data_IF_781290565395
#
_entry.id   IF_781290565395
#
_cell.length_a   1.000
_cell.length_b   1.000
_cell.length_c   1.000
_cell.angle_alpha   90.00
_cell.angle_beta   90.00
_cell.angle_gamma   90.00
#
_symmetry.space_group_name_H-M   'P 1'
#
loop_
_entity.id
_entity.type
_entity.pdbx_description
1 polymer ?
#
# COMPACT_ATOMS: atom_id res chain seq x y z
N UNK A 1 11.21 3.22 -19.31
CA UNK A 1 12.20 3.48 -18.42
C UNK A 1 13.10 4.46 -19.43
N UNK A 2 13.91 5.15 -18.51
CA UNK A 2 14.93 5.87 -20.27
C UNK A 2 15.08 5.38 -20.90
N UNK A 3 15.00 5.65 -22.05
CA UNK A 3 15.29 5.48 -23.62
C UNK A 3 14.30 4.38 -24.29
N UNK A 4 13.18 4.30 -23.83
CA UNK A 4 12.11 3.42 -24.29
C UNK A 4 10.79 4.26 -24.74
N UNK A 5 10.14 4.45 -25.76
CA UNK A 5 9.00 5.30 -27.10
C UNK A 5 8.54 6.40 -25.99
N UNK A 6 7.82 5.00 -24.67
CA UNK A 6 6.56 5.89 -24.00
C UNK A 6 7.45 6.67 -22.69
N UNK A 7 8.73 6.88 -22.60
CA UNK A 7 9.60 7.47 -21.69
C UNK A 7 8.91 8.60 -21.30
N UNK A 8 8.71 9.54 -22.11
CA UNK A 8 8.47 11.15 -22.14
C UNK A 8 7.57 11.53 -20.70
N UNK A 9 6.62 10.53 -20.64
CA UNK A 9 5.15 10.38 -19.59
C UNK A 9 5.71 10.19 -18.17
N UNK A 10 6.43 9.11 -18.31
CA UNK A 10 6.77 8.79 -17.25
C UNK A 10 8.53 9.08 -16.60
N UNK A 11 8.66 10.58 -17.35
CA UNK A 11 10.30 10.87 -17.45
C UNK A 11 10.71 11.25 -15.97
N UNK A 12 9.89 12.26 -15.19
CA UNK A 12 9.92 12.42 -13.35
C UNK A 12 10.12 10.61 -12.64
N UNK A 13 9.62 10.08 -13.28
CA UNK A 13 9.67 8.54 -12.57
C UNK A 13 11.21 8.15 -12.57
N UNK A 14 12.39 8.87 -13.55
CA UNK A 14 13.79 8.40 -13.69
C UNK A 14 14.10 8.67 -12.48
N UNK A 15 13.61 9.97 -11.44
CA UNK A 15 14.40 9.94 -10.80
C UNK A 15 14.24 9.13 -9.35
N UNK A 16 13.27 8.36 -9.43
CA UNK A 16 12.95 7.36 -8.50
C UNK A 16 13.57 6.22 -8.72
N UNK A 17 13.54 5.78 -10.10
CA UNK A 17 14.37 4.75 -10.54
C UNK A 17 15.37 4.95 -10.53
N UNK A 18 16.22 5.64 -10.67
CA UNK A 18 17.87 6.20 -10.05
C UNK A 18 18.14 5.97 -8.56
N UNK A 19 17.12 6.58 -7.74
CA UNK A 19 17.38 5.98 -6.40
C UNK A 19 17.16 4.99 -5.44
N UNK A 20 15.75 4.06 -6.01
CA UNK A 20 15.73 2.96 -5.73
C UNK A 20 15.42 2.22 -7.44
N UNK A 21 16.79 1.07 -6.98
CA UNK A 21 16.66 0.46 -8.17
C UNK A 21 15.89 -0.69 -8.46
N UNK A 22 15.26 -1.04 -7.54
CA UNK A 22 14.17 -1.88 -7.33
C UNK A 22 13.09 -1.64 -9.05
N UNK A 23 13.02 -0.30 -8.92
CA UNK A 23 12.35 0.35 -9.82
C UNK A 23 13.20 0.84 -11.52
N UNK A 24 14.54 0.38 -11.02
CA UNK A 24 15.31 0.54 -12.38
C UNK A 24 15.91 -0.38 -13.26
N UNK A 25 16.23 -0.20 -14.48
CA UNK A 25 17.61 -1.06 -14.89
C UNK A 25 18.44 -2.24 -14.43
N UNK A 26 18.88 -1.87 -13.21
CA UNK A 26 19.27 -2.71 -12.58
C UNK A 26 18.54 -4.00 -12.19
N UNK A 27 17.15 -3.58 -11.56
CA UNK A 27 16.41 -5.03 -11.35
C UNK A 27 15.90 -5.78 -12.30
N UNK A 28 15.63 -4.95 -13.49
CA UNK A 28 14.97 -5.50 -14.46
C UNK A 28 16.09 -6.60 -15.35
N UNK A 29 17.41 -5.91 -15.29
CA UNK A 29 18.58 -6.90 -16.15
C UNK A 29 18.74 -8.37 -15.11
N UNK A 30 17.91 -8.15 -14.44
CA UNK A 30 18.59 -8.90 -12.83
C UNK A 30 17.22 -10.23 -13.44
N UNK A 31 16.03 -9.78 -13.81
CA UNK A 31 14.53 -10.24 -13.64
C UNK A 31 14.53 -10.67 -12.27
N UNK A 32 14.46 -9.46 -11.45
CA UNK A 32 13.90 -9.24 -10.08
C UNK A 32 12.64 -8.79 -9.76
N UNK A 33 12.01 -9.99 -9.62
CA UNK A 33 10.28 -9.93 -9.85
C UNK A 33 9.45 -9.24 -8.83
N UNK A 34 10.54 -8.84 -7.83
CA UNK A 34 9.76 -8.29 -6.29
C UNK A 34 8.76 -6.97 -7.00
N UNK A 35 9.46 -6.43 -7.21
CA UNK A 35 8.34 -4.88 -7.78
C UNK A 35 7.38 -4.93 -9.18
N UNK A 36 7.54 -5.70 -9.74
CA UNK A 36 6.90 -6.28 -10.74
C UNK A 36 5.71 -6.89 -10.09
N UNK A 37 6.02 -7.86 -8.66
CA UNK A 37 4.62 -8.17 -8.20
C UNK A 37 4.33 -6.93 -7.00
N UNK A 38 4.67 -6.03 -6.41
CA UNK A 38 4.30 -5.63 -6.11
C UNK A 38 3.16 -4.02 -6.85
N UNK A 39 3.68 -3.55 -8.32
CA UNK A 39 2.80 -3.50 -9.17
C UNK A 39 1.75 -3.90 -9.63
N UNK A 40 1.50 -5.19 -9.46
CA UNK A 40 0.17 -6.44 -10.17
C UNK A 40 -0.68 -6.25 -8.30
N UNK A 41 -0.12 -6.33 -7.38
CA UNK A 41 -0.60 -5.99 -5.93
C UNK A 41 -1.24 -4.26 -5.99
N UNK A 42 -0.58 -3.18 -6.57
CA UNK A 42 -1.48 -2.02 -6.74
C UNK A 42 -2.66 -1.96 -7.51
N UNK A 43 -2.73 -2.84 -8.62
CA UNK A 43 -3.82 -3.11 -9.18
C UNK A 43 -5.04 -3.56 -8.55
N UNK A 44 -4.77 -4.62 -7.81
CA UNK A 44 -6.02 -5.10 -6.90
C UNK A 44 -6.48 -4.10 -5.88
N UNK A 45 -5.22 -3.21 -4.94
CA UNK A 45 -5.73 -2.33 -4.35
C UNK A 45 -6.34 -1.20 -5.03
N UNK A 46 -6.36 -0.74 -5.82
CA UNK A 46 -6.55 0.08 -6.90
C UNK A 46 -8.44 -0.43 -7.32
N UNK A 47 -8.82 -1.67 -7.40
CA UNK A 47 -10.18 -2.54 -7.61
C UNK A 47 -10.57 -2.52 -5.76
N UNK A 48 -10.10 -3.01 -5.48
CA UNK A 48 -10.73 -2.78 -3.99
C UNK A 48 -11.00 -1.44 -3.09
N UNK A 49 -9.75 -0.10 -3.42
CA UNK A 49 -10.32 1.21 -3.40
C UNK A 49 -11.15 1.49 -3.80
N UNK A 50 -11.66 1.61 -5.20
CA UNK A 50 -12.37 1.82 -5.83
C UNK A 50 -14.01 1.39 -5.58
N UNK A 51 -13.69 -0.23 -5.13
CA UNK A 51 -14.78 -0.98 -4.77
C UNK A 51 -15.68 -0.55 -3.10
N UNK A 52 -14.58 0.33 -2.30
CA UNK A 52 -14.91 0.85 -0.99
C UNK A 52 -15.26 2.36 -1.27
N UNK A 53 -15.19 2.57 -2.02
CA UNK A 53 -15.57 4.31 -2.95
C UNK A 53 -16.74 4.22 -3.21
N UNK A 54 -17.26 2.89 -3.97
CA UNK A 54 -18.47 2.61 -4.48
C UNK A 54 -19.07 2.11 -3.25
N UNK A 55 -18.95 0.85 -2.50
CA UNK A 55 -20.45 0.84 -1.70
C UNK A 55 -20.51 1.78 -0.60
N UNK A 56 -19.28 2.98 -0.45
CA UNK A 56 -19.63 3.68 0.70
C UNK A 56 -20.32 4.92 0.45
N UNK A 57 -20.10 5.80 -0.96
CA UNK A 57 -20.86 7.28 -1.38
C UNK A 57 -21.79 6.53 -1.87
N UNK A 58 -21.83 5.44 -2.79
CA UNK A 58 -23.07 5.09 -3.87
C UNK A 58 -24.03 4.40 -3.11
N UNK A 59 -23.78 3.19 -2.62
CA UNK A 59 -24.68 2.34 -2.27
C UNK A 59 -25.56 2.28 -0.51
N UNK A 60 -23.98 3.05 0.01
CA UNK A 60 -24.42 3.59 1.61
C UNK A 60 -24.27 2.10 2.22
N UNK A 61 -23.55 1.42 2.04
CA UNK A 61 -23.65 -0.32 2.11
C UNK A 61 -22.79 -0.28 3.92
N UNK A 62 -23.40 -1.26 5.01
CA UNK A 62 -22.86 -1.41 6.32
C UNK A 62 -21.57 -2.53 5.99
N UNK A 63 -21.02 -2.88 4.78
CA UNK A 63 -20.09 -3.44 4.37
C UNK A 63 -18.79 -2.65 4.19
N UNK A 64 -19.26 -1.65 3.40
CA UNK A 64 -17.62 -0.68 3.22
C UNK A 64 -16.78 -0.27 4.01
N UNK A 65 -16.88 -0.47 5.35
CA UNK A 65 -15.91 -0.34 6.12
C UNK A 65 -14.63 -1.47 6.17
N UNK A 66 -15.30 -2.74 6.12
CA UNK A 66 -14.64 -3.93 6.28
C UNK A 66 -13.80 -3.85 4.45
N UNK A 67 -14.22 -3.59 3.31
CA UNK A 67 -13.60 -3.32 2.32
C UNK A 67 -12.27 -2.40 2.26
N UNK A 68 -12.81 -0.80 2.87
CA UNK A 68 -11.56 0.04 3.09
C UNK A 68 -10.55 -0.22 3.69
N UNK A 69 -11.15 -1.58 5.60
CA UNK A 69 -10.16 -2.12 6.10
C UNK A 69 -8.96 -2.60 5.47
N UNK A 70 -9.66 -3.89 4.73
CA UNK A 70 -9.04 -5.05 3.56
C UNK A 70 -8.06 -4.37 3.07
N UNK A 71 -8.17 -2.80 2.03
CA UNK A 71 -7.31 -2.72 0.96
C UNK A 71 -6.38 -1.32 1.82
N UNK A 72 -6.62 -0.78 2.96
CA UNK A 72 -5.68 -0.35 3.39
C UNK A 72 -4.37 -0.96 4.45
N UNK A 73 -5.15 -2.38 4.95
CA UNK A 73 -4.19 -3.24 5.74
C UNK A 73 -3.14 -3.77 4.44
N UNK A 74 -3.58 -4.19 3.73
CA UNK A 74 -2.68 -5.19 2.17
C UNK A 74 -2.27 -3.92 1.80
N UNK A 75 -2.13 -2.51 1.55
CA UNK A 75 -0.89 -1.10 1.44
C UNK A 75 -0.45 -1.58 2.11
N UNK A 76 -0.54 -1.46 4.01
CA UNK A 76 0.76 -1.27 4.95
C UNK A 76 1.60 -2.26 5.29
N UNK A 77 0.91 -3.64 4.54
CA UNK A 77 1.89 -5.17 4.79
C UNK A 77 2.77 -5.03 3.51
N UNK A 78 2.32 -4.52 2.79
CA UNK A 78 2.61 -4.17 1.74
C UNK A 78 4.06 -3.32 1.62
N UNK A 79 3.61 -2.05 2.03
CA UNK A 79 4.85 -1.07 1.93
C UNK A 79 5.97 -1.45 3.06
N UNK A 80 5.23 -2.30 4.27
CA UNK A 80 6.89 -2.83 4.96
C UNK A 80 7.37 -3.93 4.15
N UNK A 81 6.67 -5.01 3.55
CA UNK A 81 6.99 -5.67 2.85
C UNK A 81 8.41 -5.55 2.26
N UNK A 82 8.27 -4.13 1.25
CA UNK A 82 8.91 -3.26 0.89
C UNK A 82 10.00 -3.20 1.12
N UNK A 83 10.12 -2.45 2.25
CA UNK A 83 11.22 -1.67 2.89
C UNK A 83 12.44 -3.28 3.79
N UNK A 84 11.27 -4.17 4.18
CA UNK A 84 11.81 -5.26 4.71
C UNK A 84 13.00 -6.01 3.68
N UNK A 85 12.75 -6.32 2.48
CA UNK A 85 12.89 -6.65 1.18
C UNK A 85 14.47 -6.17 1.19
N UNK A 86 14.35 -4.47 0.80
CA UNK A 86 15.63 -4.15 0.81
C UNK A 86 16.62 -4.18 1.84
N UNK A 87 15.99 -4.09 3.15
CA UNK A 87 16.72 -3.91 4.51
C UNK A 87 17.22 -5.69 4.32
N UNK A 88 16.63 -6.85 4.39
CA UNK A 88 16.85 -8.29 4.08
C UNK A 88 17.92 -8.60 3.09
N UNK A 89 17.53 -8.37 2.17
CA UNK A 89 18.97 -8.17 0.71
C UNK A 89 20.31 -7.28 0.79
N UNK A 90 20.05 -6.65 2.58
CA UNK A 90 21.67 -5.82 2.63
C UNK A 90 22.05 -4.61 2.01
N UNK A 91 20.00 -4.04 1.55
CA UNK A 91 20.15 -2.18 0.72
C UNK A 91 20.51 -2.72 -0.41
N UNK A 92 20.18 -4.09 -1.17
CA UNK A 92 20.67 -4.11 -2.63
C UNK A 92 19.94 -3.35 -3.55
N UNK A 93 18.64 -2.70 -2.94
CA UNK A 93 18.10 -1.45 -4.43
C UNK A 93 18.72 -0.11 -3.70
N UNK A 94 19.22 0.06 -2.74
CA UNK A 94 19.31 1.51 -2.22
C UNK A 94 20.83 1.77 -1.73
N UNK A 95 21.51 1.13 -1.51
CA UNK A 95 22.53 0.75 -1.10
C UNK A 95 23.47 2.34 -1.88
N UNK A 96 23.45 2.26 -3.20
CA UNK A 96 24.06 3.65 -3.83
C UNK A 96 23.94 4.67 -3.43
N UNK A 97 22.38 5.32 -2.71
CA UNK A 97 22.04 6.32 -2.79
C UNK A 97 23.19 7.05 -1.74
N UNK A 98 23.27 8.67 -2.12
CA UNK A 98 23.69 9.51 -0.84
C UNK A 98 22.56 9.43 0.13
N UNK A 99 23.03 9.75 2.06
CA UNK A 99 21.87 9.80 2.59
C UNK A 99 20.94 10.73 2.18
N UNK A 100 21.57 11.58 1.64
CA UNK A 100 20.01 12.96 1.26
C UNK A 100 19.01 12.12 0.39
N UNK A 101 19.59 11.92 -0.57
CA UNK A 101 18.26 11.45 -1.58
C UNK A 101 17.88 9.61 -1.14
N UNK A 102 18.47 8.95 -0.08
CA UNK A 102 17.53 8.32 0.64
C UNK A 102 16.86 8.63 1.26
N UNK A 103 16.89 9.32 2.10
CA UNK A 103 15.63 9.83 3.05
C UNK A 103 14.90 10.51 2.21
N UNK A 104 15.10 11.53 1.56
CA UNK A 104 14.39 12.13 1.02
C UNK A 104 13.35 11.86 -0.43
N UNK A 105 13.71 10.96 -0.96
CA UNK A 105 12.95 10.19 -1.80
C UNK A 105 12.38 8.70 -1.79
N UNK A 106 13.51 8.14 -0.88
CA UNK A 106 12.93 6.49 -0.91
C UNK A 106 12.08 7.07 1.00
N UNK A 107 12.90 6.90 1.97
CA UNK A 107 12.25 7.44 3.22
C UNK A 107 10.39 8.17 3.09
N UNK A 108 11.02 9.28 2.90
CA UNK A 108 10.01 9.90 3.05
C UNK A 108 8.70 10.05 1.93
N UNK A 109 8.77 9.30 1.04
CA UNK A 109 7.68 9.44 0.44
C UNK A 109 6.87 8.13 0.80
N UNK A 110 7.88 6.74 1.10
CA UNK A 110 7.46 5.47 1.67
C UNK A 110 7.24 5.29 3.16
N UNK A 111 7.17 6.79 3.89
CA UNK A 111 6.78 6.38 5.22
C UNK A 111 5.82 7.22 5.20
N UNK A 112 5.42 8.10 4.40
CA UNK A 112 3.74 8.70 3.88
C UNK A 112 2.63 7.93 3.82
N UNK A 113 3.35 6.54 2.58
CA UNK A 113 2.68 5.27 2.50
C UNK A 113 2.41 4.41 3.54
N UNK A 114 2.75 4.56 4.84
CA UNK A 114 2.87 3.74 5.70
C UNK A 114 1.61 4.50 7.03
N UNK A 115 1.97 5.91 6.71
CA UNK A 115 1.08 6.52 7.84
C UNK A 115 -0.16 6.58 7.58
N UNK A 116 -0.53 6.56 6.44
CA UNK A 116 -2.13 7.09 6.01
C UNK A 116 -2.96 5.71 5.86
N UNK A 117 -2.03 4.39 5.40
CA UNK A 117 -2.78 3.08 5.44
C UNK A 117 -3.16 2.61 6.77
N UNK A 118 -1.89 2.96 7.84
CA UNK A 118 -2.20 2.70 9.39
C UNK A 118 -3.41 3.13 9.79
N UNK A 119 -3.23 4.99 10.03
CA UNK A 119 -4.42 5.78 9.96
C UNK A 119 -5.62 5.16 9.61
N UNK A 120 -6.04 5.05 8.77
CA UNK A 120 -7.03 4.28 7.90
C UNK A 120 -7.42 3.28 8.32
N UNK A 121 -6.49 1.93 8.67
CA UNK A 121 -6.97 0.63 9.44
C UNK A 121 -7.45 0.90 10.73
N UNK A 122 -6.44 1.78 11.21
CA UNK A 122 -6.87 1.81 12.72
C UNK A 122 -8.34 2.03 12.89
N UNK A 123 -8.59 3.52 12.03
CA UNK A 123 -9.91 4.08 12.29
C UNK A 123 -10.85 3.10 11.75
N UNK A 124 -10.83 2.67 10.94
CA UNK A 124 -11.82 1.57 10.23
C UNK A 124 -11.80 0.03 11.27
N UNK A 125 -11.05 -0.43 11.43
CA UNK A 125 -11.12 -1.71 12.30
C UNK A 125 -11.68 -1.38 13.91
N UNK A 126 -11.33 0.26 14.56
CA UNK A 126 -12.57 0.17 15.51
C UNK A 126 -13.77 0.34 15.36
N UNK A 127 -14.46 0.84 14.03
CA UNK A 127 -15.81 1.02 13.66
C UNK A 127 -15.93 -0.65 13.44
N UNK A 128 -15.22 -1.21 12.91
CA UNK A 128 -16.15 -3.15 12.77
C UNK A 128 -15.64 -3.38 14.44
N UNK A 129 -14.80 -3.04 15.26
CA UNK A 129 -15.14 -3.79 16.62
C UNK A 129 -15.83 -3.30 16.99
N UNK A 130 -16.09 -2.23 17.26
CA UNK A 130 -17.60 -1.37 17.34
C UNK A 130 -18.76 -2.03 17.06
N UNK A 131 -18.95 -2.11 15.88
CA UNK A 131 -20.17 -2.93 15.59
C UNK A 131 -20.20 -3.91 16.10
N UNK A 132 -19.67 -5.19 15.57
CA UNK A 132 -18.72 -6.03 16.54
C UNK A 132 -20.05 -6.53 17.83
N UNK A 133 -19.27 -5.89 18.63
CA UNK A 133 -19.71 -5.54 20.17
C UNK A 133 -21.17 -5.15 20.38
N UNK A 134 -22.03 -4.18 19.25
CA UNK A 134 -23.10 -4.12 19.65
C UNK A 134 -24.32 -4.81 19.04
N UNK A 135 -23.52 -5.83 17.96
CA UNK A 135 -24.65 -6.67 17.27
C UNK A 135 -24.34 -7.36 18.65
N UNK A 136 -23.19 -8.56 19.14
CA UNK A 136 -23.20 -9.20 20.05
C UNK A 136 -24.29 -8.71 21.12
N UNK A 137 -24.60 -7.55 22.04
CA UNK A 137 -24.92 -7.17 22.93
C UNK A 137 -26.71 -7.06 22.51
N UNK A 138 -26.84 -7.05 20.99
CA UNK A 138 -28.12 -6.82 20.78
C UNK A 138 -28.99 -8.67 20.98
N UNK A 139 -28.12 -9.39 20.46
CA UNK A 139 -27.88 -10.91 20.58
C UNK A 139 -28.78 -11.10 21.88
N UNK A 140 -28.24 -10.76 22.84
CA UNK A 140 -27.72 -11.24 24.09
C UNK A 140 -29.36 -10.90 24.86
N UNK A 141 -29.78 -8.98 24.23
CA UNK A 141 -31.41 -8.88 24.83
C UNK A 141 -32.12 -9.65 24.12
N UNK A 142 -32.56 -10.19 23.00
CA UNK A 142 -33.24 -10.93 22.19
C UNK A 142 -33.24 -12.19 23.28
N UNK A 143 -32.73 -13.16 23.27
CA UNK A 143 -32.09 -14.14 23.91
C UNK A 143 -33.24 -13.92 25.71
N UNK A 144 -32.88 -12.70 26.41
CA UNK A 144 -32.94 -12.72 27.63
C UNK A 144 -34.94 -11.83 27.57
N UNK A 145 -35.63 -12.08 26.06
CA UNK A 145 -36.66 -12.09 26.84
C UNK A 145 -37.36 -12.91 25.72
#
# INVERSE_FOLDING_TARGET
MAGGDLHWIWSLYDIYARVDHGYGWPSFNKGDGFTSAQGLLNLVECVINFTFVYYKHILGSPIAPLIGFSGALLTLAKTFLYFFNDYFCGFCHTKHNTMADYLLVYVLPNSLWILFPALITYKLGKELASTLVRAEQQSQRIKSK
#
